data_IF_167898998519
#
_entry.id   IF_167898998519
#
_cell.length_a   1.000
_cell.length_b   1.000
_cell.length_c   1.000
_cell.angle_alpha   90.00
_cell.angle_beta   90.00
_cell.angle_gamma   90.00
#
_symmetry.space_group_name_H-M   'P 1'
#
loop_
_entity.id
_entity.type
_entity.pdbx_description
1 polymer ?
#
# COMPACT_ATOMS: atom_id res chain seq x y z
N UNK A 1 -8.90 4.24 14.56
CA UNK A 1 -8.73 5.80 14.41
C UNK A 1 -7.30 6.05 14.68
N UNK A 2 -6.64 4.99 14.99
CA UNK A 2 -5.05 5.74 15.62
C UNK A 2 -3.98 5.70 13.90
N UNK A 3 -4.26 4.70 13.33
CA UNK A 3 -3.57 4.50 11.66
C UNK A 3 -3.76 6.43 10.82
N UNK A 4 -4.39 7.13 10.87
CA UNK A 4 -4.70 8.35 10.24
C UNK A 4 -4.14 9.14 10.65
N UNK A 5 -3.59 9.11 11.84
CA UNK A 5 -2.86 9.84 12.15
C UNK A 5 -1.37 10.18 12.46
N UNK A 6 -0.80 8.65 11.32
CA UNK A 6 0.18 8.24 11.32
C UNK A 6 1.40 8.96 10.43
N UNK A 7 0.91 9.60 9.28
CA UNK A 7 1.64 9.93 8.65
C UNK A 7 1.89 11.37 8.46
N UNK A 8 1.22 12.37 8.88
CA UNK A 8 1.51 13.95 9.20
C UNK A 8 2.99 14.23 10.11
N UNK A 9 3.56 12.95 10.63
CA UNK A 9 4.21 12.94 12.17
C UNK A 9 5.76 11.96 11.60
N UNK A 10 6.11 12.06 9.98
CA UNK A 10 7.32 11.21 9.64
C UNK A 10 8.51 12.46 10.14
N UNK A 11 8.73 12.66 11.50
CA UNK A 11 9.59 12.99 12.53
C UNK A 11 10.23 12.33 13.55
N UNK A 12 9.28 12.06 14.41
CA UNK A 12 9.59 11.67 15.60
C UNK A 12 8.98 10.42 16.48
N UNK A 13 8.64 9.25 15.80
CA UNK A 13 7.82 8.22 16.43
C UNK A 13 8.23 7.14 15.74
N UNK A 14 9.22 6.14 16.27
CA UNK A 14 9.19 4.81 15.26
C UNK A 14 7.73 4.10 15.22
N UNK A 15 6.93 4.66 14.87
CA UNK A 15 5.19 4.21 14.55
C UNK A 15 5.21 2.53 13.51
N UNK A 16 6.71 2.28 12.50
CA UNK A 16 6.33 1.25 12.47
C UNK A 16 7.12 -0.11 13.02
N UNK A 17 7.86 0.18 14.16
CA UNK A 17 8.42 -0.64 15.31
C UNK A 17 7.58 -0.95 15.54
N UNK A 18 5.96 0.33 16.30
CA UNK A 18 4.69 -0.13 17.07
C UNK A 18 3.95 -0.72 16.50
N UNK A 19 3.91 -1.06 15.50
CA UNK A 19 2.83 -1.80 14.22
C UNK A 19 3.56 -2.83 14.23
N UNK A 20 4.84 -3.09 13.97
CA UNK A 20 5.80 -4.59 13.82
C UNK A 20 5.20 -5.59 15.06
N UNK A 21 5.59 -4.70 16.06
CA UNK A 21 5.28 -5.30 17.95
C UNK A 21 4.24 -5.78 18.32
N UNK A 22 3.27 -4.81 17.47
CA UNK A 22 1.87 -4.87 17.43
C UNK A 22 1.34 -6.23 17.11
N UNK A 23 1.88 -6.50 15.65
CA UNK A 23 1.46 -7.59 14.97
C UNK A 23 2.42 -9.06 15.37
N UNK A 24 3.42 -9.01 16.00
CA UNK A 24 4.24 -10.12 16.69
C UNK A 24 3.28 -10.44 18.08
N UNK A 25 2.96 -9.50 19.06
CA UNK A 25 2.15 -9.30 19.98
C UNK A 25 0.98 -10.49 19.77
N UNK A 26 0.05 -9.95 18.75
CA UNK A 26 -1.52 -10.74 18.17
C UNK A 26 -0.50 -12.07 17.40
N UNK A 27 0.63 -12.36 17.50
CA UNK A 27 0.71 -13.73 16.95
C UNK A 27 0.56 -14.71 17.98
N UNK A 28 1.22 -14.56 19.29
CA UNK A 28 0.62 -15.45 19.97
C UNK A 28 -0.85 -15.95 20.35
N UNK A 29 -1.54 -14.52 20.25
CA UNK A 29 -3.13 -15.25 19.97
C UNK A 29 -3.64 -15.94 19.20
N UNK A 30 -3.14 -15.89 18.14
CA UNK A 30 -3.62 -16.22 16.89
C UNK A 30 -2.50 -18.15 16.45
N UNK A 31 -2.38 -18.50 17.97
CA UNK A 31 -1.38 -19.29 17.74
C UNK A 31 -2.36 -20.87 18.07
N UNK A 32 -3.19 -20.83 18.32
CA UNK A 32 -4.48 -21.61 18.42
C UNK A 32 -5.50 -21.76 17.05
N UNK A 33 -4.99 -21.18 16.40
CA UNK A 33 -6.34 -20.96 14.97
C UNK A 33 -5.69 -22.20 14.54
N UNK A 34 -6.72 -22.75 13.33
CA UNK A 34 -6.22 -23.40 12.61
C UNK A 34 -5.70 -22.65 11.34
N UNK A 35 -4.68 -23.75 10.83
CA UNK A 35 -3.27 -22.94 9.86
C UNK A 35 -4.12 -21.70 8.74
N UNK A 36 -4.89 -22.68 8.15
CA UNK A 36 -5.69 -21.60 6.82
C UNK A 36 -6.09 -20.42 7.31
N UNK A 37 -6.73 -20.28 8.52
CA UNK A 37 -7.38 -19.12 9.02
C UNK A 37 -6.54 -18.01 9.29
N UNK A 38 -5.07 -18.65 10.19
CA UNK A 38 -3.98 -17.93 10.54
C UNK A 38 -3.30 -17.00 9.19
N UNK A 39 -3.35 -17.84 8.37
CA UNK A 39 -2.54 -17.31 6.76
C UNK A 39 -3.16 -16.53 6.37
N UNK A 40 -4.74 -16.33 6.36
CA UNK A 40 -5.85 -15.57 5.59
C UNK A 40 -5.40 -14.09 6.70
N UNK A 41 -5.83 -14.36 7.99
CA UNK A 41 -5.45 -13.13 8.88
C UNK A 41 -4.41 -11.96 8.38
N UNK A 42 -3.08 -12.83 8.84
CA UNK A 42 -2.00 -12.68 8.48
C UNK A 42 -1.33 -11.62 7.03
N UNK A 43 -1.91 -12.33 6.15
CA UNK A 43 -2.19 -11.84 4.76
C UNK A 43 -3.27 -10.34 4.71
N UNK A 44 -4.82 -10.45 5.42
CA UNK A 44 -5.10 -9.28 5.78
C UNK A 44 -4.74 -8.43 6.48
N UNK A 45 -3.88 -8.62 7.61
CA UNK A 45 -3.11 -7.48 8.07
C UNK A 45 -2.03 -6.88 6.95
N UNK A 46 -1.21 -8.02 6.50
CA UNK A 46 -0.31 -7.06 5.09
C UNK A 46 -1.15 -6.50 4.30
N UNK A 47 -1.95 -6.54 3.76
CA UNK A 47 -2.61 -5.89 2.72
C UNK A 47 -3.03 -4.95 2.99
N UNK A 48 -3.81 -4.68 4.56
CA UNK A 48 -4.80 -3.36 5.02
C UNK A 48 -3.10 -2.64 5.85
N UNK A 49 -2.28 -2.67 5.45
CA UNK A 49 -1.10 -2.20 6.09
C UNK A 49 -0.73 -1.33 4.95
N UNK A 50 -0.31 -2.19 3.42
CA UNK A 50 0.36 -1.64 2.66
C UNK A 50 -0.88 -1.03 1.88
N UNK A 51 -2.45 -0.90 2.01
CA UNK A 51 -3.22 0.12 1.57
C UNK A 51 -3.39 1.35 2.36
N UNK A 52 -2.84 1.53 3.54
CA UNK A 52 -3.04 2.56 4.54
C UNK A 52 -1.20 2.83 4.20
N UNK A 53 -0.67 2.67 3.61
CA UNK A 53 0.39 3.13 3.34
C UNK A 53 0.58 3.95 2.33
N UNK A 54 -0.41 3.06 0.99
CA UNK A 54 -0.50 3.74 -0.30
C UNK A 54 -1.72 4.71 -0.10
N UNK A 55 -2.75 4.65 0.39
CA UNK A 55 -3.78 6.13 0.85
C UNK A 55 -2.95 7.57 1.22
N UNK A 56 -1.75 7.23 2.63
CA UNK A 56 -1.14 7.92 3.21
C UNK A 56 -0.13 8.99 2.33
N UNK A 57 0.41 8.19 1.07
CA UNK A 57 0.90 8.97 0.14
C UNK A 57 0.35 9.48 -0.47
N UNK A 58 -1.04 9.43 -0.98
CA UNK A 58 -1.56 10.02 -1.85
C UNK A 58 -2.24 11.00 -1.25
N UNK A 59 -2.53 11.16 0.04
CA UNK A 59 -3.04 12.26 0.87
C UNK A 59 -3.11 13.15 0.39
N UNK A 60 -3.47 14.49 0.48
CA UNK A 60 -3.22 16.08 0.25
C UNK A 60 -2.63 16.36 1.35
N UNK A 61 -2.22 15.49 2.42
CA UNK A 61 -1.23 16.19 3.04
C UNK A 61 0.15 16.30 3.23
N UNK A 62 0.36 15.00 1.78
CA UNK A 62 2.12 15.07 2.00
C UNK A 62 2.34 15.81 0.69
N UNK A 63 3.07 17.11 1.19
CA UNK A 63 3.43 18.35 -0.41
C UNK A 63 5.00 17.75 0.00
N UNK A 64 5.37 17.59 -1.21
CA UNK A 64 7.15 17.08 -1.49
C UNK A 64 7.77 17.97 -2.22
N UNK A 65 7.53 19.68 -1.85
CA UNK A 65 8.24 20.74 -3.18
C UNK A 65 9.67 20.22 -2.79
N UNK A 66 10.66 20.06 -1.84
CA UNK A 66 11.83 20.20 -1.78
C UNK A 66 12.41 18.84 -2.28
N UNK A 67 13.74 18.41 -3.09
CA UNK A 67 14.00 17.61 -3.42
C UNK A 67 14.70 16.54 -2.08
N UNK A 68 14.79 17.54 -1.01
CA UNK A 68 15.53 16.49 0.15
C UNK A 68 14.54 15.90 0.87
N UNK A 69 13.51 17.08 1.06
CA UNK A 69 11.88 16.31 1.74
C UNK A 69 11.38 14.59 0.40
N UNK A 70 11.31 14.52 -0.56
CA UNK A 70 11.31 13.50 -1.28
C UNK A 70 12.60 12.74 -1.00
N UNK A 71 13.31 13.01 -0.94
CA UNK A 71 14.35 11.86 -0.30
C UNK A 71 14.25 11.36 0.88
N UNK A 72 13.98 12.43 2.04
CA UNK A 72 13.47 11.73 3.30
C UNK A 72 12.67 10.65 3.73
N UNK A 73 11.32 10.88 2.52
CA UNK A 73 10.11 10.18 2.50
C UNK A 73 10.04 9.00 2.01
N UNK A 74 11.30 8.94 0.63
CA UNK A 74 11.35 7.39 0.28
C UNK A 74 12.05 6.89 1.05
N UNK A 75 12.94 7.33 1.80
CA UNK A 75 14.29 6.34 2.38
C UNK A 75 13.44 5.88 3.40
N UNK A 76 12.71 6.84 4.73
CA UNK A 76 11.20 7.07 5.46
C UNK A 76 10.31 5.41 4.88
N UNK A 77 10.07 4.99 3.90
CA UNK A 77 9.09 4.14 2.92
C UNK A 77 10.09 2.75 2.76
N UNK A 78 11.24 3.01 2.61
CA UNK A 78 12.41 1.91 1.97
C UNK A 78 12.07 1.46 3.25
N UNK A 79 13.03 2.26 4.22
CA UNK A 79 13.17 1.14 5.89
C UNK A 79 11.74 0.94 6.34
N UNK A 80 10.65 1.26 6.29
CA UNK A 80 9.38 0.93 6.43
C UNK A 80 9.40 -0.75 6.10
N UNK A 81 9.23 -0.84 4.39
CA UNK A 81 9.04 -2.01 3.68
C UNK A 81 10.09 -2.62 4.69
N UNK A 82 11.33 -2.72 4.67
CA UNK A 82 12.24 -3.60 5.44
C UNK A 82 11.82 -4.26 6.97
N UNK A 83 11.43 -3.50 7.31
CA UNK A 83 10.62 -3.63 8.66
C UNK A 83 9.96 -4.41 8.50
N UNK A 84 9.07 -4.31 7.31
CA UNK A 84 7.63 -5.21 7.25
C UNK A 84 8.12 -6.20 6.95
N UNK A 85 8.95 -6.41 5.99
CA UNK A 85 9.95 -7.97 5.28
C UNK A 85 10.36 -8.65 6.46
N UNK A 86 10.90 -7.74 7.39
CA UNK A 86 11.11 -8.71 8.81
C UNK A 86 10.47 -9.01 9.43
N UNK A 87 9.20 -8.32 9.46
CA UNK A 87 8.61 -8.89 10.08
C UNK A 87 7.65 -10.60 9.76
N UNK A 88 6.81 -10.18 8.59
CA UNK A 88 5.98 -10.76 7.94
C UNK A 88 6.55 -11.94 7.36
N UNK A 89 7.64 -11.55 7.06
CA UNK A 89 8.41 -13.04 6.18
C UNK A 89 8.69 -14.36 7.21
N UNK A 90 9.67 -14.24 8.36
CA UNK A 90 9.33 -15.43 8.98
C UNK A 90 7.78 -15.66 10.20
N UNK A 91 6.75 -14.92 10.01
CA UNK A 91 5.52 -15.33 10.24
C UNK A 91 4.87 -16.31 9.30
N UNK A 92 4.87 -16.09 8.37
CA UNK A 92 4.55 -17.03 6.68
C UNK A 92 5.38 -17.80 7.33
N UNK A 93 6.49 -18.34 6.86
CA UNK A 93 7.90 -19.32 7.35
C UNK A 93 6.93 -20.19 8.04
N UNK A 94 7.00 -19.45 9.39
CA UNK A 94 6.51 -20.59 10.88
C UNK A 94 5.39 -20.93 10.38
N UNK A 95 4.29 -20.50 9.07
CA UNK A 95 3.22 -21.35 8.85
C UNK A 95 3.52 -22.08 7.87
N UNK A 96 4.48 -22.69 7.35
CA UNK A 96 4.86 -23.16 5.78
C UNK A 96 3.98 -22.66 4.47
N UNK A 97 3.95 -21.30 4.82
CA UNK A 97 3.24 -20.44 3.77
C UNK A 97 4.40 -19.52 3.07
N UNK A 98 4.21 -20.10 1.27
CA UNK A 98 5.16 -19.32 0.94
C UNK A 98 4.53 -18.02 0.14
N UNK A 99 4.53 -16.64 1.09
CA UNK A 99 3.95 -15.75 0.72
C UNK A 99 4.44 -15.08 -0.64
N UNK A 100 3.31 -15.18 -1.73
CA UNK A 100 3.53 -14.45 -2.91
C UNK A 100 3.46 -12.77 -2.94
N UNK A 101 2.92 -12.62 -1.51
CA UNK A 101 3.11 -11.09 -1.16
C UNK A 101 4.10 -10.19 -1.28
N UNK A 102 5.75 -10.85 -1.76
CA UNK A 102 6.25 -9.75 -2.16
C UNK A 102 6.15 -8.35 -3.26
N UNK A 103 4.98 -9.15 -3.90
CA UNK A 103 4.44 -7.70 -4.66
C UNK A 103 3.91 -7.08 -4.20
N UNK A 104 3.13 -6.96 -3.24
CA UNK A 104 2.21 -5.81 -2.52
C UNK A 104 3.20 -4.86 -1.72
N UNK A 105 4.03 -5.20 -1.22
CA UNK A 105 5.23 -4.29 -0.47
C UNK A 105 6.53 -3.68 -1.46
N UNK A 106 6.52 -4.38 -2.73
CA UNK A 106 7.81 -4.07 -3.69
C UNK A 106 6.66 -2.36 -4.11
N UNK A 107 5.81 -2.32 -4.03
CA UNK A 107 4.74 -1.03 -5.09
C UNK A 107 5.54 0.13 -4.02
N UNK A 108 5.59 -0.10 -2.90
CA UNK A 108 6.00 1.22 -1.88
C UNK A 108 7.74 1.17 -2.12
N UNK A 109 8.27 0.70 -2.58
CA UNK A 109 9.89 0.71 -3.34
C UNK A 109 9.47 1.28 -4.44
N UNK A 110 8.82 0.91 -5.72
CA UNK A 110 8.43 1.78 -7.21
C UNK A 110 7.91 3.26 -6.55
N UNK A 111 7.08 3.65 -5.61
CA UNK A 111 6.63 4.41 -5.15
C UNK A 111 7.94 5.63 -4.51
N UNK A 112 8.82 5.32 -3.80
CA UNK A 112 9.73 5.66 -3.26
C UNK A 112 10.35 6.60 -4.29
N UNK A 113 10.92 5.41 -5.57
CA UNK A 113 11.49 5.26 -6.70
C UNK A 113 11.11 6.38 -7.21
N UNK A 114 9.84 6.61 -7.42
CA UNK A 114 8.74 7.75 -8.04
C UNK A 114 9.09 9.25 -7.63
N UNK A 115 8.99 9.09 -6.81
CA UNK A 115 9.11 10.39 -5.27
C UNK A 115 10.74 11.18 -5.64
N UNK A 116 11.34 9.83 -5.70
CA UNK A 116 12.81 10.63 -5.26
C UNK A 116 13.08 10.74 -6.98
N UNK A 117 12.84 10.70 -8.13
CA UNK A 117 12.65 11.11 -9.48
C UNK A 117 13.34 12.57 -9.82
N UNK A 118 14.55 13.18 -9.88
CA UNK A 118 14.64 14.08 -9.97
C UNK A 118 14.69 15.07 -11.20
N UNK A 119 14.91 14.51 -12.17
CA UNK A 119 14.59 14.90 -13.49
C UNK A 119 13.02 14.83 -14.05
N UNK A 120 12.34 16.10 -14.17
CA UNK A 120 10.92 16.47 -14.45
C UNK A 120 11.01 15.73 -16.01
N UNK A 121 11.76 16.27 -16.88
CA UNK A 121 11.62 15.71 -18.44
C UNK A 121 11.09 14.02 -18.11
N UNK A 122 11.40 13.45 -17.26
CA UNK A 122 11.46 12.04 -17.35
C UNK A 122 9.96 11.24 -16.65
N UNK A 123 9.42 12.14 -15.95
CA UNK A 123 7.93 11.70 -15.07
C UNK A 123 6.81 11.03 -16.10
N UNK A 124 6.86 11.03 -17.26
CA UNK A 124 6.25 10.60 -18.57
C UNK A 124 6.61 9.20 -18.55
N UNK A 125 8.04 8.85 -18.90
CA UNK A 125 8.59 7.41 -18.67
C UNK A 125 8.00 6.76 -17.25
N UNK A 126 8.60 7.71 -16.14
CA UNK A 126 8.58 7.00 -15.04
C UNK A 126 7.14 6.44 -14.62
N UNK A 127 5.88 7.37 -14.79
CA UNK A 127 4.60 7.04 -14.94
C UNK A 127 4.39 6.19 -15.73
N UNK A 128 4.44 5.61 -16.86
CA UNK A 128 4.53 4.56 -17.71
C UNK A 128 5.02 2.94 -17.29
N UNK A 129 6.36 3.42 -16.61
CA UNK A 129 6.58 2.53 -15.90
C UNK A 129 6.06 1.87 -15.04
N UNK A 130 5.59 2.70 -14.07
CA UNK A 130 4.69 2.04 -12.60
C UNK A 130 3.83 1.61 -13.12
N UNK A 131 2.95 2.31 -14.45
CA UNK A 131 1.56 2.05 -15.04
C UNK A 131 2.00 0.32 -15.37
N UNK A 132 3.04 0.14 -16.24
CA UNK A 132 3.56 -0.92 -16.98
C UNK A 132 3.19 -2.39 -15.77
N UNK A 133 4.19 -1.98 -14.28
CA UNK A 133 4.12 -3.10 -13.86
C UNK A 133 2.80 -2.85 -13.12
N UNK A 134 2.40 -2.15 -12.40
CA UNK A 134 0.95 -2.29 -11.40
C UNK A 134 -0.13 -1.52 -12.41
N UNK A 135 -0.48 -2.36 -13.59
CA UNK A 135 -2.15 -2.02 -14.22
C UNK A 135 -3.06 -1.50 -13.72
N UNK A 136 -3.38 -1.95 -12.72
CA UNK A 136 -4.58 -1.59 -11.72
C UNK A 136 -4.79 -0.42 -10.64
N UNK A 137 -3.64 0.34 -11.39
CA UNK A 137 -3.01 1.78 -10.70
C UNK A 137 -4.00 2.99 -10.87
N UNK A 138 -5.39 3.27 -10.43
CA UNK A 138 -6.77 4.01 -10.81
C UNK A 138 -5.23 5.51 -11.32
N UNK A 139 -6.61 5.95 -12.18
CA UNK A 139 -6.20 7.50 -13.05
C UNK A 139 -6.03 8.84 -11.93
N UNK A 140 -7.24 8.14 -10.86
CA UNK A 140 -7.06 9.11 -9.55
C UNK A 140 -5.75 9.11 -8.87
N UNK A 141 -5.26 7.82 -8.72
CA UNK A 141 -4.19 7.51 -7.52
C UNK A 141 -3.27 8.14 -8.40
N UNK A 142 -2.60 7.69 -9.83
CA UNK A 142 -1.77 8.27 -10.17
C UNK A 142 -1.49 9.39 -10.45
N UNK A 143 -2.86 10.35 -10.33
CA UNK A 143 -2.80 11.83 -10.55
C UNK A 143 -1.95 12.18 -8.95
N UNK A 144 -2.80 11.50 -8.09
CA UNK A 144 -2.55 12.15 -6.26
C UNK A 144 -1.04 11.84 -6.66
N UNK A 145 -0.53 10.50 -6.99
CA UNK A 145 0.70 10.46 -6.96
C UNK A 145 1.87 11.08 -7.16
N UNK A 146 1.18 11.95 -8.49
CA UNK A 146 2.11 12.99 -9.07
C UNK A 146 2.18 14.37 -8.58
N UNK A 147 0.66 14.64 -8.18
CA UNK A 147 0.23 15.74 -7.73
C UNK A 147 1.15 16.08 -6.00
N UNK A 148 2.24 15.15 -5.50
CA UNK A 148 2.59 15.40 -4.18
C UNK A 148 3.87 16.14 -4.62
N UNK A 149 4.41 15.83 -6.02
CA UNK A 149 5.44 16.03 -5.75
C UNK A 149 5.81 17.52 -5.86
N UNK A 150 4.63 18.48 -6.06
CA UNK A 150 4.47 19.83 -5.80
C UNK A 150 5.58 20.42 -6.55
N UNK A 151 6.39 19.87 -7.16
CA UNK A 151 7.45 20.74 -8.51
C UNK A 151 6.53 20.39 -9.94
N UNK A 152 5.47 20.35 -10.09
CA UNK A 152 4.64 20.04 -11.25
C UNK A 152 3.48 20.38 -10.54
N UNK A 153 3.03 21.37 -11.40
CA UNK A 153 1.41 21.96 -11.39
C UNK A 153 0.08 20.99 -11.48
N UNK A 154 -0.73 20.84 -10.49
CA UNK A 154 -1.80 19.98 -10.66
C UNK A 154 -2.15 19.96 -12.80
N UNK A 155 -2.39 20.89 -12.68
CA UNK A 155 -2.68 20.73 -14.40
C UNK A 155 -1.83 19.72 -15.19
N UNK A 156 -0.67 19.89 -15.59
CA UNK A 156 0.82 19.27 -15.62
C UNK A 156 0.35 18.07 -15.33
N UNK A 157 -0.12 17.54 -14.08
CA UNK A 157 0.24 16.05 -13.43
C UNK A 157 -0.97 15.60 -14.07
N UNK A 158 -2.37 16.22 -14.45
CA UNK A 158 -3.59 15.65 -14.93
C UNK A 158 -2.99 14.97 -16.43
N UNK A 159 -2.16 16.00 -16.93
CA UNK A 159 -1.90 15.96 -18.39
C UNK A 159 -1.09 14.85 -18.50
N UNK A 160 0.17 14.45 -17.98
CA UNK A 160 0.65 13.58 -17.94
C UNK A 160 -0.10 12.26 -17.32
N UNK A 161 -0.75 11.92 -16.56
CA UNK A 161 -1.61 10.78 -16.29
C UNK A 161 -2.50 10.50 -17.44
N UNK A 162 -2.98 11.51 -18.13
CA UNK A 162 -3.99 11.20 -18.69
C UNK A 162 -3.46 10.49 -20.34
N UNK A 163 -2.17 11.66 -20.76
CA UNK A 163 -1.54 10.77 -21.79
C UNK A 163 -0.84 9.34 -21.36
N UNK A 164 -0.59 8.84 -20.34
CA UNK A 164 0.00 7.32 -19.81
C UNK A 164 -0.72 6.47 -19.88
N UNK A 165 -2.39 7.15 -19.23
CA UNK A 165 -3.50 5.96 -19.28
C UNK A 165 -4.21 5.71 -20.72
N UNK A 166 -3.53 6.36 -21.44
CA UNK A 166 -4.01 6.24 -23.13
C UNK A 166 -2.91 5.43 -23.96
N UNK A 167 -1.65 5.18 -23.01
CA UNK A 167 -0.58 4.49 -23.51
C UNK A 167 -0.20 2.68 -23.48
N UNK A 168 -1.15 2.41 -22.04
CA UNK A 168 -1.40 1.61 -21.27
C UNK A 168 -2.59 0.37 -21.92
N UNK A 169 -1.95 -0.67 -23.11
CA UNK A 169 -3.08 -1.22 -23.74
C UNK A 169 -3.84 -2.58 -22.38
N UNK A 170 -4.31 -2.66 -22.77
CA UNK A 170 -5.30 -4.15 -22.03
C UNK A 170 -3.84 -4.99 -21.44
N UNK A 171 -3.58 -4.89 -20.04
CA UNK A 171 -2.72 -6.35 -19.69
C UNK A 171 -3.61 -7.04 -18.76
N UNK A 172 -2.78 -8.15 -18.64
CA UNK A 172 -3.25 -9.42 -17.50
C UNK A 172 -2.97 -8.73 -16.15
N UNK A 173 -4.15 -9.00 -15.71
CA UNK A 173 -4.68 -7.99 -14.10
C UNK A 173 -4.36 -8.73 -13.28
N UNK A 174 -3.36 -8.67 -12.51
CA UNK A 174 -3.29 -9.32 -10.66
C UNK A 174 -4.35 -9.24 -10.11
N UNK A 175 -5.00 -9.96 -9.27
CA UNK A 175 -6.47 -10.05 -8.90
C UNK A 175 -5.89 -9.33 -7.34
N UNK A 176 -4.52 -10.05 -6.89
CA UNK A 176 -4.20 -9.27 -5.51
C UNK A 176 -3.91 -7.98 -5.61
N UNK A 177 -3.06 -7.47 -6.78
CA UNK A 177 -3.13 -6.01 -6.95
C UNK A 177 -4.53 -5.19 -7.23
N UNK A 178 -5.54 -5.40 -7.94
CA UNK A 178 -6.91 -5.49 -8.21
C UNK A 178 -7.41 -5.11 -6.81
N UNK A 179 -7.51 -5.99 -6.08
CA UNK A 179 -8.08 -5.64 -4.69
C UNK A 179 -7.21 -4.58 -3.86
N UNK A 180 -6.34 -4.48 -3.99
CA UNK A 180 -5.01 -3.58 -3.13
C UNK A 180 -5.38 -1.86 -3.91
N UNK A 181 -5.34 -1.85 -4.99
CA UNK A 181 -6.03 -0.49 -5.25
C UNK A 181 -7.49 -0.02 -5.09
N UNK A 182 -8.63 -0.77 -5.12
CA UNK A 182 -9.67 -1.13 -4.72
C UNK A 182 -9.84 -0.95 -2.84
N UNK A 183 -8.86 -1.04 -2.48
CA UNK A 183 -8.37 -0.64 -0.61
C UNK A 183 -7.76 0.44 -0.52
N UNK A 184 -6.77 0.81 -1.66
CA UNK A 184 -6.09 2.04 -1.46
C UNK A 184 -6.89 3.19 -2.74
N UNK A 185 -7.96 3.55 -2.05
CA UNK A 185 -8.96 4.85 -2.61
C UNK A 185 -8.59 5.70 -2.16
N UNK A 186 -7.67 6.78 -2.43
CA UNK A 186 -7.40 8.15 -2.11
C UNK A 186 -8.20 8.73 -1.63
N UNK A 187 -8.17 9.21 -0.43
CA UNK A 187 -9.17 9.93 1.15
C UNK A 187 -10.81 8.52 0.70
N UNK A 188 -10.68 7.86 1.76
CA UNK A 188 -12.30 7.60 1.91
C UNK A 188 -12.27 8.62 3.69
N UNK A 189 -13.48 8.55 4.12
CA UNK A 189 -14.29 8.66 5.11
C UNK A 189 -14.10 7.52 5.99
N UNK A 190 -13.30 6.86 7.13
CA UNK A 190 -13.42 5.74 7.98
C UNK A 190 -14.66 4.88 8.30
N UNK A 191 -15.58 5.45 7.86
CA UNK A 191 -16.69 4.76 8.15
C UNK A 191 -17.27 3.47 7.23
N UNK A 192 -16.69 3.91 6.12
CA UNK A 192 -17.01 2.93 4.70
C UNK A 192 -15.83 1.81 5.08
N UNK A 193 -14.58 1.59 6.24
CA UNK A 193 -13.72 0.62 5.92
C UNK A 193 -14.44 -0.23 6.45
N UNK A 194 -15.24 -0.21 7.74
CA UNK A 194 -15.43 -0.76 8.85
C UNK A 194 -16.85 -1.40 8.42
N UNK A 195 -17.58 -1.24 7.37
CA UNK A 195 -18.73 -1.91 6.71
C UNK A 195 -18.09 -2.55 5.45
N UNK A 196 -16.71 -2.40 4.82
CA UNK A 196 -16.95 -3.75 4.05
C UNK A 196 -16.14 -4.52 4.30
N UNK A 197 -15.42 -4.73 5.50
CA UNK A 197 -14.45 -5.90 5.85
C UNK A 197 -15.43 -6.76 7.13
N UNK A 198 -16.79 -6.10 7.85
CA UNK A 198 -17.30 -7.06 8.92
C UNK A 198 -18.46 -7.81 8.14
N UNK A 199 -18.52 -7.62 7.26
CA UNK A 199 -19.85 -8.82 6.64
C UNK A 199 -18.63 -9.85 5.65
N UNK A 200 -17.93 -9.49 5.49
CA UNK A 200 -16.99 -10.63 4.26
C UNK A 200 -16.35 -11.48 5.64
N UNK A 201 -15.99 -11.19 6.90
CA UNK A 201 -15.35 -12.14 7.95
C UNK A 201 -16.61 -13.11 8.08
N UNK A 202 -17.98 -12.22 8.57
CA UNK A 202 -19.25 -12.79 8.91
C UNK A 202 -20.03 -14.28 7.85
N UNK A 203 -19.78 -13.65 6.24
CA UNK A 203 -20.01 -14.58 5.30
C UNK A 203 -19.28 -15.58 5.11
N UNK A 204 -17.78 -16.04 5.37
CA UNK A 204 -16.92 -17.38 5.38
C UNK A 204 -16.83 -17.85 6.69
N UNK A 205 -16.95 -17.26 7.84
CA UNK A 205 -17.36 -17.79 8.62
C UNK A 205 -18.47 -19.21 8.54
N UNK A 206 -19.60 -18.68 8.34
CA UNK A 206 -20.71 -19.33 7.83
C UNK A 206 -20.90 -20.36 7.03
N UNK A 207 -20.17 -20.45 5.92
CA UNK A 207 -19.53 -21.33 4.87
C UNK A 207 -18.41 -22.10 5.46
N UNK A 208 -17.80 -22.26 6.24
CA UNK A 208 -16.69 -22.95 6.66
C UNK A 208 -17.44 -23.90 8.15
N UNK A 209 -18.60 -23.20 8.47
CA UNK A 209 -19.20 -24.17 9.40
C UNK A 209 -20.69 -24.95 9.11
N UNK A 210 -20.95 -24.36 7.46
CA UNK A 210 -22.00 -25.35 7.07
C UNK A 210 -21.40 -26.78 5.82
N UNK A 211 -19.98 -26.71 5.92
CA UNK A 211 -19.50 -27.74 5.15
C UNK A 211 -18.22 -28.97 6.84
N UNK A 212 -18.73 -28.43 7.32
CA UNK A 212 -17.98 -29.50 8.78
C UNK A 212 -19.47 -30.16 8.84
#
# INVERSE_FOLDING_TARGET
MWLLRTIVKMKDSNIIGTICETIKDYENDYKHLRRAVHIEILQCIEFKTVAEYLNAVVSRKLTCTEYWKRCAIAECLQNDVEALNSTFNPLFAQLNYVNKGENLRNILHSIAEFITLRDKGMLLLEIASLLRKYPEMTQEFLFSLTDIRDDVTSSESRALTDDCMKIIGNKESDPVMKRLFQMAKGERKTTQVIKDVVPRIRRRVKVSIANQ
#
